data_IF_551023917300
#
_entry.id   IF_551023917300
#
_cell.length_a   1.000
_cell.length_b   1.000
_cell.length_c   1.000
_cell.angle_alpha   90.00
_cell.angle_beta   90.00
_cell.angle_gamma   90.00
#
_symmetry.space_group_name_H-M   'P 1'
#
loop_
_entity.id
_entity.type
_entity.pdbx_description
1 polymer ?
#
# COMPACT_ATOMS: atom_id res chain seq x y z
N UNK A 1 -3.03 4.69 -5.08
CA UNK A 1 -3.59 4.88 -3.92
C UNK A 1 -3.92 6.54 -3.48
N UNK A 2 -2.72 7.42 -2.77
CA UNK A 2 -2.81 8.72 -2.77
C UNK A 2 -4.37 9.78 -3.59
N UNK A 3 -3.65 9.44 -5.15
CA UNK A 3 -4.61 10.13 -5.91
C UNK A 3 -6.21 9.83 -6.11
N UNK A 4 -6.70 8.75 -5.56
CA UNK A 4 -7.98 8.15 -5.60
C UNK A 4 -8.62 8.57 -4.46
N UNK A 5 -7.45 8.53 -3.22
CA UNK A 5 -8.29 9.38 -2.14
C UNK A 5 -8.55 10.65 -2.15
N UNK A 6 -7.30 11.60 -2.89
CA UNK A 6 -7.61 12.81 -3.58
C UNK A 6 -8.90 13.22 -4.14
N UNK A 7 -8.99 12.57 -5.38
CA UNK A 7 -10.34 12.67 -5.81
C UNK A 7 -11.77 11.96 -5.45
N UNK A 8 -12.07 11.16 -3.94
CA UNK A 8 -13.09 11.00 -3.84
C UNK A 8 -13.11 12.07 -2.24
N UNK A 9 -12.35 12.59 -2.10
CA UNK A 9 -12.12 13.70 -1.28
C UNK A 9 -12.79 14.82 -1.57
N UNK A 10 -12.33 14.92 -3.02
CA UNK A 10 -13.00 16.59 -3.83
C UNK A 10 -14.71 16.02 -4.10
N UNK A 11 -14.59 14.96 -5.02
CA UNK A 11 -16.33 14.34 -5.05
C UNK A 11 -17.10 14.68 -3.78
N UNK A 12 -16.49 14.57 -3.11
CA UNK A 12 -17.78 14.13 -1.41
C UNK A 12 -17.59 15.80 -1.03
N UNK A 13 -16.57 16.23 -1.04
CA UNK A 13 -16.04 17.48 0.42
C UNK A 13 -16.59 18.85 -0.86
N UNK A 14 -16.07 18.29 -2.03
CA UNK A 14 -15.50 19.54 -3.12
C UNK A 14 -14.42 20.75 -2.46
N UNK A 15 -14.78 21.79 -3.00
CA UNK A 15 -14.03 23.10 -1.81
C UNK A 15 -13.62 23.27 -0.80
N UNK A 16 -14.51 22.70 0.26
CA UNK A 16 -14.54 23.22 1.55
C UNK A 16 -13.86 21.70 2.04
N UNK A 17 -12.89 21.09 1.13
CA UNK A 17 -11.95 20.41 1.65
C UNK A 17 -10.38 20.88 1.51
N UNK A 18 -10.25 21.16 2.71
CA UNK A 18 -8.25 21.66 2.69
C UNK A 18 -7.23 20.28 2.69
N UNK A 19 -7.04 20.41 1.24
CA UNK A 19 -6.26 19.16 1.48
C UNK A 19 -4.19 19.58 0.60
N UNK A 20 -3.47 18.80 1.72
CA UNK A 20 -2.21 19.06 1.89
C UNK A 20 -1.55 17.69 1.34
N UNK A 21 -0.95 17.86 0.58
CA UNK A 21 -0.25 16.26 -0.35
C UNK A 21 1.33 16.22 0.32
N UNK A 22 1.78 15.31 0.82
CA UNK A 22 2.93 14.94 1.12
C UNK A 22 3.53 14.46 -0.20
N UNK A 23 4.60 14.33 -0.86
CA UNK A 23 5.42 13.99 -2.04
C UNK A 23 6.35 13.09 -1.72
N UNK A 24 6.42 12.14 -1.25
CA UNK A 24 8.31 11.60 -1.12
C UNK A 24 9.10 11.22 -1.88
N UNK A 25 10.15 11.68 -2.21
CA UNK A 25 11.06 11.60 -3.07
C UNK A 25 12.50 12.70 -3.00
N UNK A 26 13.30 12.34 -3.97
CA UNK A 26 14.79 13.29 -3.86
C UNK A 26 14.60 14.49 -4.41
N UNK A 27 13.99 14.52 -5.28
CA UNK A 27 13.61 16.12 -5.71
C UNK A 27 11.76 16.13 -6.19
N UNK A 28 12.13 17.16 -5.79
CA UNK A 28 10.97 18.05 -6.34
C UNK A 28 9.75 18.04 -7.44
N UNK A 29 8.43 16.98 -7.48
CA UNK A 29 7.99 16.66 -8.73
C UNK A 29 7.90 18.03 -9.73
N UNK A 30 8.12 18.01 -10.70
CA UNK A 30 7.69 18.79 -11.96
C UNK A 30 6.44 19.18 -12.27
N UNK A 31 5.91 18.26 -11.52
CA UNK A 31 4.10 18.34 -11.96
C UNK A 31 3.37 18.88 -10.61
N UNK A 32 2.47 19.77 -10.61
CA UNK A 32 1.59 20.25 -9.76
C UNK A 32 -0.08 18.92 -9.40
N UNK A 33 0.13 18.81 -8.25
CA UNK A 33 -1.10 17.37 -7.66
C UNK A 33 -2.21 17.96 -7.91
N UNK A 34 -2.75 17.11 -8.78
CA UNK A 34 -4.27 18.26 -8.88
C UNK A 34 -5.20 17.74 -8.00
N UNK A 35 -6.22 18.65 -7.44
CA UNK A 35 -6.99 18.52 -6.24
C UNK A 35 -6.51 18.73 -5.19
N UNK A 36 -5.14 18.85 -4.68
CA UNK A 36 -4.94 19.47 -3.33
C UNK A 36 -4.53 21.25 -3.54
N UNK A 37 -4.85 21.73 -2.18
CA UNK A 37 -4.27 22.96 -1.81
C UNK A 37 -2.76 23.32 -1.74
N UNK A 38 -2.16 22.18 -1.09
CA UNK A 38 -0.95 22.64 -0.61
C UNK A 38 0.09 21.29 -1.03
N UNK A 39 1.11 21.33 -1.80
CA UNK A 39 2.12 20.03 -2.11
C UNK A 39 3.44 20.59 -1.07
N UNK A 40 3.64 19.23 -0.41
CA UNK A 40 4.76 19.74 0.74
C UNK A 40 5.60 18.47 0.01
N UNK A 41 6.85 18.58 -0.12
CA UNK A 41 7.92 17.64 -0.81
C UNK A 41 8.74 17.44 0.27
N UNK A 42 9.41 15.93 0.51
CA UNK A 42 10.03 15.20 1.29
C UNK A 42 10.11 14.23 1.52
N UNK A 43 11.33 13.63 3.10
CA UNK A 43 10.87 12.83 3.79
C UNK A 43 10.01 13.22 5.26
N UNK A 44 8.79 12.42 5.14
CA UNK A 44 7.77 12.37 6.47
C UNK A 44 8.69 12.42 7.59
N UNK A 45 10.17 11.08 7.26
CA UNK A 45 10.81 11.03 8.66
C UNK A 45 12.21 12.08 9.18
N UNK A 46 11.88 13.19 8.06
CA UNK A 46 12.94 14.67 8.40
C UNK A 46 11.74 15.80 9.49
N UNK A 47 12.57 16.17 10.26
CA UNK A 47 11.73 17.02 11.16
C UNK A 47 11.37 18.27 10.48
N UNK A 48 12.17 18.27 9.72
CA UNK A 48 11.41 19.86 9.04
C UNK A 48 10.45 19.95 8.05
N UNK A 49 9.76 18.36 7.57
CA UNK A 49 8.69 18.25 6.75
C UNK A 49 7.97 17.86 7.88
N UNK A 50 8.19 17.21 9.31
CA UNK A 50 7.06 17.65 10.28
C UNK A 50 6.73 18.53 11.04
N UNK A 51 6.90 19.29 10.79
CA UNK A 51 7.00 20.81 11.63
C UNK A 51 6.31 21.63 10.68
N UNK A 52 6.46 21.37 8.75
CA UNK A 52 5.34 21.78 7.82
C UNK A 52 4.08 21.36 7.99
N UNK A 53 4.26 20.08 8.20
CA UNK A 53 2.67 19.46 8.57
C UNK A 53 2.11 19.81 9.45
N UNK A 54 2.57 19.98 10.36
CA UNK A 54 1.86 20.59 11.95
C UNK A 54 1.71 22.11 11.69
N UNK A 55 1.97 23.10 10.76
CA UNK A 55 1.79 24.37 10.55
C UNK A 55 0.55 24.18 9.44
N UNK A 56 0.17 23.28 9.19
CA UNK A 56 -0.65 23.31 8.19
C UNK A 56 -2.02 22.99 9.24
N UNK A 57 -3.17 23.31 9.16
CA UNK A 57 -4.31 23.56 9.82
C UNK A 57 -3.81 23.35 11.33
N UNK A 58 -2.96 24.23 12.15
CA UNK A 58 -2.62 24.18 13.46
C UNK A 58 -2.17 22.63 13.47
N UNK A 59 -1.67 21.56 12.76
CA UNK A 59 -1.76 20.24 13.21
C UNK A 59 -3.09 19.38 13.15
N UNK A 60 -4.55 19.77 12.81
CA UNK A 60 -5.33 19.46 12.78
C UNK A 60 -5.92 18.68 11.68
N UNK A 61 -6.61 17.76 11.69
CA UNK A 61 -6.62 16.80 10.55
C UNK A 61 -8.04 15.65 10.75
N UNK A 62 -8.79 15.47 10.53
CA UNK A 62 -9.69 14.72 9.83
C UNK A 62 -9.92 13.67 9.17
N UNK A 63 -8.96 13.70 8.91
CA UNK A 63 -8.18 12.17 7.83
C UNK A 63 -6.84 12.41 7.38
N UNK A 64 -6.48 11.57 7.75
CA UNK A 64 -4.99 11.46 6.84
C UNK A 64 -4.41 9.62 6.22
N UNK A 65 -3.84 10.25 5.03
CA UNK A 65 -4.12 8.76 4.38
C UNK A 65 -2.32 8.56 4.29
N UNK A 66 -2.02 7.78 4.47
CA UNK A 66 -0.80 7.10 4.47
C UNK A 66 -0.24 6.16 3.64
N UNK A 67 0.17 6.58 2.79
CA UNK A 67 -0.08 5.92 1.16
C UNK A 67 1.85 5.21 0.84
N UNK A 68 2.56 5.64 1.99
CA UNK A 68 4.09 6.02 0.99
C UNK A 68 3.96 3.91 1.46
N UNK A 69 4.69 3.50 0.52
CA UNK A 69 4.96 2.06 0.40
C UNK A 69 6.45 1.65 0.33
N UNK A 70 7.46 1.42 1.09
CA UNK A 70 8.70 0.85 0.29
C UNK A 70 9.69 -0.02 1.43
N UNK A 71 9.93 -1.03 0.02
CA UNK A 71 10.97 -1.94 1.24
C UNK A 71 11.04 -3.03 0.42
N UNK A 72 11.93 -4.14 0.82
CA UNK A 72 12.95 -5.33 -0.01
C UNK A 72 11.18 -5.64 -0.62
N UNK A 73 11.29 -6.49 -1.95
CA UNK A 73 10.36 -6.87 -2.65
C UNK A 73 11.00 -8.22 -3.84
N UNK A 74 10.78 -9.21 -4.28
CA UNK A 74 11.60 -9.85 -5.35
C UNK A 74 11.82 -11.24 -4.62
N UNK A 75 12.11 -11.50 -3.00
CA UNK A 75 11.92 -12.17 -2.41
C UNK A 75 10.69 -13.24 -1.79
N UNK A 76 10.58 -14.29 -1.41
CA UNK A 76 9.60 -14.75 -0.75
C UNK A 76 9.36 -14.23 0.74
N UNK A 77 8.17 -13.84 1.81
CA UNK A 77 8.12 -13.02 2.93
C UNK A 77 9.11 -13.49 3.58
N UNK A 78 8.82 -15.29 3.59
CA UNK A 78 9.57 -16.19 4.61
C UNK A 78 11.47 -16.03 4.40
N UNK A 79 11.72 -15.55 3.87
CA UNK A 79 13.41 -15.07 3.45
C UNK A 79 13.79 -13.61 3.94
N UNK A 80 12.70 -12.97 4.49
CA UNK A 80 13.12 -11.52 4.79
C UNK A 80 13.38 -11.75 5.98
N UNK A 81 14.84 -10.99 6.08
CA UNK A 81 15.72 -10.78 7.20
C UNK A 81 15.34 -9.81 8.30
N UNK A 82 15.30 -9.67 9.47
CA UNK A 82 15.19 -9.01 10.55
C UNK A 82 15.36 -7.33 10.21
N UNK A 83 16.56 -7.41 9.57
CA UNK A 83 17.32 -6.10 8.78
C UNK A 83 16.35 -5.27 7.39
N UNK A 84 16.57 -6.28 7.12
CA UNK A 84 14.73 -5.56 6.19
C UNK A 84 14.28 -5.76 6.28
N UNK A 85 13.15 -6.34 7.00
CA UNK A 85 11.79 -5.84 7.68
C UNK A 85 11.88 -4.79 8.53
N UNK A 86 12.93 -4.64 9.57
CA UNK A 86 12.99 -3.02 10.11
C UNK A 86 13.36 -1.87 9.02
N UNK A 87 14.21 -2.03 7.81
CA UNK A 87 13.96 -1.12 6.91
C UNK A 87 12.41 -0.96 6.05
N UNK A 88 12.25 -1.80 5.76
CA UNK A 88 10.87 -1.74 5.79
C UNK A 88 9.78 -1.15 6.35
N UNK A 89 9.87 -1.52 7.21
CA UNK A 89 8.85 -0.64 8.51
C UNK A 89 9.26 0.73 8.37
N UNK A 90 10.55 0.99 8.89
CA UNK A 90 10.87 2.60 8.77
C UNK A 90 10.60 3.42 8.05
N UNK A 91 9.82 2.69 6.74
CA UNK A 91 9.28 3.31 5.46
C UNK A 91 8.25 2.77 5.45
N UNK A 92 7.37 2.37 5.58
CA UNK A 92 6.00 1.34 5.24
C UNK A 92 5.26 2.11 6.77
N UNK A 93 5.38 1.62 7.64
CA UNK A 93 4.98 1.29 9.17
C UNK A 93 4.88 3.25 10.80
N UNK A 94 6.97 2.44 10.50
CA UNK A 94 6.75 3.83 11.56
C UNK A 94 6.55 5.23 11.63
N UNK A 95 6.46 5.73 10.30
CA UNK A 95 5.89 6.91 10.30
C UNK A 95 4.46 7.07 10.46
N UNK A 96 3.76 5.86 10.28
CA UNK A 96 1.96 6.40 10.79
C UNK A 96 1.78 6.29 12.19
N UNK A 97 2.72 5.85 13.26
CA UNK A 97 2.79 6.15 14.51
C UNK A 97 3.07 7.44 14.81
N UNK A 98 4.47 7.46 14.36
CA UNK A 98 5.08 9.13 14.42
C UNK A 98 3.78 10.11 14.16
N UNK A 99 3.41 9.69 13.27
CA UNK A 99 2.04 10.67 12.85
C UNK A 99 0.65 10.89 13.77
N UNK A 100 0.66 10.04 14.33
CA UNK A 100 -0.44 9.29 15.25
C UNK A 100 0.11 10.02 16.28
N UNK A 101 1.04 10.00 16.90
CA UNK A 101 1.47 10.44 18.11
C UNK A 101 1.85 12.01 18.00
N UNK A 102 2.10 12.87 16.77
CA UNK A 102 2.54 13.86 16.85
C UNK A 102 1.43 15.39 16.03
N UNK A 103 0.47 14.69 15.84
CA UNK A 103 -0.54 15.34 15.04
C UNK A 103 -1.74 15.43 16.10
N UNK A 104 -3.04 15.81 15.92
CA UNK A 104 -4.44 15.71 16.23
C UNK A 104 -5.28 15.42 14.54
N UNK A 105 -5.29 13.42 14.57
CA UNK A 105 -6.08 13.58 13.81
C UNK A 105 -7.42 12.74 14.40
N UNK A 106 -8.42 12.52 13.63
CA UNK A 106 -9.37 11.89 14.08
C UNK A 106 -9.43 10.66 12.96
N UNK A 107 -9.05 10.63 12.10
CA UNK A 107 -8.90 9.11 11.40
C UNK A 107 -8.02 9.09 10.53
N UNK A 108 -6.83 7.58 10.50
CA UNK A 108 -5.62 7.66 9.74
C UNK A 108 -5.95 6.36 8.87
N UNK A 109 -5.57 6.63 8.11
CA UNK A 109 -5.94 5.25 6.73
C UNK A 109 -4.48 5.18 6.46
N UNK A 110 -4.38 3.72 6.12
CA UNK A 110 -3.49 3.34 5.86
C UNK A 110 -3.98 1.85 4.40
N UNK A 111 -2.92 1.57 3.73
CA UNK A 111 -3.06 0.99 2.57
C UNK A 111 -2.42 -0.82 2.98
N UNK A 112 -3.11 -1.87 2.72
CA UNK A 112 -2.43 -2.91 2.49
C UNK A 112 -2.54 -3.77 1.04
N UNK A 113 -2.25 -4.88 1.08
CA UNK A 113 -3.09 -6.00 -0.16
C UNK A 113 -2.82 -6.72 0.51
N UNK A 114 -3.46 -8.22 -0.41
CA UNK A 114 -3.91 -9.52 -0.36
C UNK A 114 -2.42 -10.38 -0.42
N UNK A 115 -1.41 -9.37 0.26
CA UNK A 115 -0.19 -10.28 0.29
C UNK A 115 0.04 -11.77 1.31
N UNK A 116 -1.23 -12.43 1.19
CA UNK A 116 -0.99 -13.64 1.87
C UNK A 116 -1.81 -14.65 0.98
N UNK A 117 -1.70 -14.53 -0.40
CA UNK A 117 -2.26 -15.05 -1.69
C UNK A 117 -0.24 -15.90 -2.22
N UNK A 118 -0.73 -16.87 -2.60
CA UNK A 118 1.02 -17.79 -2.89
C UNK A 118 1.68 -16.98 -3.36
N UNK A 119 1.06 -16.66 -4.90
CA UNK A 119 2.21 -15.40 -5.54
C UNK A 119 3.22 -14.38 -4.39
N UNK A 120 1.75 -13.81 -3.86
CA UNK A 120 2.45 -12.86 -3.02
C UNK A 120 3.36 -13.06 -2.21
N UNK A 121 3.39 -14.28 -1.39
CA UNK A 121 4.13 -15.18 -0.57
C UNK A 121 5.36 -15.13 -0.29
N UNK A 122 5.78 -15.15 -2.05
CA UNK A 122 6.63 -15.95 -2.98
C UNK A 122 7.70 -14.45 -3.20
N UNK A 123 6.79 -13.32 -3.32
CA UNK A 123 7.72 -12.41 -3.91
C UNK A 123 7.65 -10.82 -2.96
N UNK A 124 6.79 -10.96 -1.90
CA UNK A 124 6.66 -9.26 -1.46
C UNK A 124 7.38 -9.52 -0.06
N UNK A 125 8.82 -9.86 -0.20
CA UNK A 125 9.53 -10.02 0.75
C UNK A 125 9.82 -9.56 2.19
N UNK A 126 10.14 -8.34 2.73
CA UNK A 126 10.36 -7.35 3.63
C UNK A 126 8.87 -6.95 4.03
N UNK A 127 8.26 -6.33 2.50
CA UNK A 127 7.02 -5.24 2.61
C UNK A 127 5.92 -6.14 2.89
N UNK A 128 5.78 -7.50 3.14
CA UNK A 128 4.38 -8.13 3.61
C UNK A 128 4.94 -8.30 5.20
N UNK A 129 5.66 -8.28 5.94
CA UNK A 129 5.57 -8.17 7.05
C UNK A 129 5.36 -6.67 7.06
N UNK A 130 5.72 -5.77 6.49
CA UNK A 130 5.02 -4.47 6.89
C UNK A 130 3.99 -3.90 7.19
N UNK A 131 2.98 -5.18 5.77
CA UNK A 131 1.90 -4.97 5.71
C UNK A 131 1.11 -5.45 6.98
N UNK A 132 1.63 -6.59 7.75
CA UNK A 132 1.46 -6.98 8.57
C UNK A 132 0.98 -6.48 10.05
N UNK A 133 1.83 -5.54 9.68
CA UNK A 133 2.28 -4.67 10.79
C UNK A 133 1.21 -3.34 11.03
N UNK A 134 1.08 -2.94 9.65
CA UNK A 134 -0.09 -1.91 9.26
C UNK A 134 -1.59 -2.75 9.60
N UNK A 135 -1.79 -3.82 9.24
CA UNK A 135 -2.68 -4.66 9.65
C UNK A 135 -2.98 -5.02 10.91
N UNK A 136 -2.45 -5.17 11.58
CA UNK A 136 -2.05 -5.55 12.88
C UNK A 136 -2.78 -3.99 14.12
N UNK A 137 -1.52 -3.38 13.73
CA UNK A 137 -2.38 -1.64 13.76
C UNK A 137 -3.72 -0.99 13.72
N UNK A 138 -4.31 -1.60 12.55
CA UNK A 138 -5.13 -1.17 12.02
C UNK A 138 -6.69 -1.38 13.11
N UNK A 139 -6.33 -2.95 13.65
CA UNK A 139 -7.34 -3.41 14.60
C UNK A 139 -7.05 -3.32 16.13
N UNK A 140 -5.91 -2.21 16.79
CA UNK A 140 -5.61 -1.86 17.45
C UNK A 140 -6.75 -0.60 18.15
N UNK A 141 -6.73 -0.04 19.06
CA UNK A 141 -7.31 1.01 19.91
C UNK A 141 -6.31 2.08 19.81
N UNK A 142 -6.01 3.14 18.82
CA UNK A 142 -5.12 3.97 19.15
C UNK A 142 -6.36 5.46 19.57
N UNK A 143 -5.58 6.44 19.27
CA UNK A 143 -5.59 7.86 19.71
C UNK A 143 -6.60 8.58 18.67
N UNK A 144 -6.42 7.73 17.26
CA UNK A 144 -7.34 8.22 16.33
C UNK A 144 -8.31 7.01 15.71
N UNK A 145 -9.00 6.98 15.20
CA UNK A 145 -9.83 6.26 14.85
C UNK A 145 -8.82 5.26 13.18
N UNK A 146 -8.83 4.03 13.81
CA UNK A 146 -7.50 3.63 12.14
C UNK A 146 -8.71 2.86 11.42
N UNK A 147 -8.39 2.97 9.97
CA UNK A 147 -8.98 2.31 9.17
C UNK A 147 -7.92 1.81 7.88
N UNK A 148 -7.99 0.46 7.40
CA UNK A 148 -7.35 0.42 6.04
C UNK A 148 -8.32 -0.23 5.03
N UNK A 149 -7.27 0.27 3.81
CA UNK A 149 -7.99 -0.17 2.63
C UNK A 149 -6.81 -0.82 1.86
N UNK A 150 -7.43 -2.09 2.15
CA UNK A 150 -6.51 -3.62 1.28
C UNK A 150 -7.19 -3.82 -0.16
N UNK A 151 -5.94 -3.83 -1.01
CA UNK A 151 -6.58 -3.79 -2.61
C UNK A 151 -5.68 -4.90 -3.14
N UNK A 152 -6.50 -5.46 -4.04
CA UNK A 152 -5.67 -6.39 -5.07
C UNK A 152 -4.75 -5.86 -5.70
N UNK A 153 -3.91 -6.53 -6.69
CA UNK A 153 -2.95 -6.66 -7.32
C UNK A 153 -3.41 -4.78 -8.53
N UNK A 154 -3.23 -3.85 -8.70
CA UNK A 154 -2.77 -2.74 -9.42
C UNK A 154 -1.80 -2.20 -10.16
N UNK A 155 -1.92 -1.91 -10.96
CA UNK A 155 -0.62 -1.01 -11.73
C UNK A 155 -0.44 0.23 -11.09
N UNK A 156 0.41 0.50 -10.76
CA UNK A 156 1.40 1.35 -9.70
C UNK A 156 2.87 1.71 -9.94
N UNK A 157 3.54 2.22 -9.19
CA UNK A 157 4.89 2.70 -9.20
C UNK A 157 5.71 1.41 -8.55
N UNK A 158 5.25 0.79 -7.45
CA UNK A 158 5.70 -0.17 -6.92
C UNK A 158 5.35 -1.36 -7.48
N UNK A 159 4.42 -1.52 -7.99
CA UNK A 159 4.08 -2.75 -8.72
C UNK A 159 5.09 -2.66 -10.08
N UNK A 160 5.26 -1.52 -10.86
CA UNK A 160 6.55 -1.93 -11.56
C UNK A 160 7.76 -1.97 -11.26
N UNK A 161 8.00 -1.66 -10.13
CA UNK A 161 9.39 -1.83 -9.65
C UNK A 161 9.39 -3.13 -9.01
N UNK A 162 8.42 -3.67 -8.67
CA UNK A 162 8.58 -5.37 -8.35
C UNK A 162 8.79 -6.02 -9.95
N UNK A 163 8.27 -5.68 -10.86
CA UNK A 163 8.30 -6.42 -12.12
C UNK A 163 10.00 -6.05 -12.87
N UNK A 164 10.21 -4.74 -12.43
CA UNK A 164 11.93 -4.54 -12.86
C UNK A 164 13.04 -5.49 -12.30
N UNK A 165 12.42 -5.83 -10.76
CA UNK A 165 13.41 -6.62 -10.10
C UNK A 165 13.05 -7.86 -10.74
N UNK A 166 11.98 -8.54 -10.61
CA UNK A 166 11.62 -9.42 -11.23
C UNK A 166 12.50 -10.07 -12.89
N UNK A 167 12.36 -8.95 -13.86
CA UNK A 167 13.41 -9.04 -15.08
C UNK A 167 14.90 -9.28 -14.91
N UNK A 168 15.25 -8.42 -13.49
CA UNK A 168 16.43 -8.71 -13.71
C UNK A 168 17.48 -10.31 -13.17
N UNK A 169 16.19 -10.68 -11.46
CA UNK A 169 16.47 -11.61 -11.37
C UNK A 169 15.86 -12.62 -12.21
N UNK A 170 15.73 -12.95 -13.04
CA UNK A 170 14.66 -13.64 -14.19
C UNK A 170 15.77 -14.35 -15.15
N UNK A 171 16.32 -13.08 -15.42
CA UNK A 171 17.77 -13.73 -16.37
C UNK A 171 18.54 -14.76 -15.79
N UNK A 172 18.89 -15.34 -14.50
CA UNK A 172 18.99 -16.31 -13.28
C UNK A 172 18.17 -16.92 -13.17
N UNK A 173 17.02 -17.70 -13.62
CA UNK A 173 15.99 -18.57 -13.06
C UNK A 173 16.76 -19.25 -12.12
N UNK A 174 17.93 -20.28 -12.13
CA UNK A 174 19.04 -20.64 -11.05
C UNK A 174 18.70 -20.20 -9.63
N UNK A 175 18.51 -18.52 -9.85
CA UNK A 175 18.71 -17.69 -8.46
C UNK A 175 17.65 -18.02 -7.69
N UNK A 176 16.53 -18.22 -8.65
CA UNK A 176 15.02 -17.70 -7.88
C UNK A 176 14.60 -18.77 -6.97
N UNK A 177 14.49 -18.50 -5.76
CA UNK A 177 14.78 -19.90 -4.45
C UNK A 177 13.75 -20.25 -4.50
N UNK A 178 12.04 -19.44 -4.49
CA UNK A 178 10.84 -19.80 -4.45
C UNK A 178 10.41 -20.82 -5.87
N UNK A 179 10.18 -22.42 -5.92
CA UNK A 179 10.03 -22.89 -7.04
C UNK A 179 8.66 -22.67 -7.85
N UNK A 180 7.50 -22.11 -7.09
CA UNK A 180 6.47 -21.54 -7.68
C UNK A 180 6.79 -19.88 -8.97
N UNK A 181 7.89 -19.28 -8.14
CA UNK A 181 8.78 -18.49 -9.14
C UNK A 181 9.41 -18.57 -9.86
N UNK A 182 10.12 -19.86 -9.51
CA UNK A 182 11.23 -20.63 -10.98
C UNK A 182 10.48 -21.06 -12.27
N UNK A 183 9.50 -21.91 -11.92
CA UNK A 183 8.38 -21.96 -13.01
C UNK A 183 7.99 -21.12 -13.50
N UNK A 184 7.76 -19.91 -13.53
CA UNK A 184 7.25 -19.17 -14.54
C UNK A 184 8.50 -18.32 -15.81
N UNK A 185 9.74 -18.95 -15.05
CA UNK A 185 10.96 -18.33 -15.76
C UNK A 185 11.86 -19.16 -16.60
N UNK A 186 11.71 -20.32 -15.71
CA UNK A 186 12.65 -21.58 -16.63
C UNK A 186 11.97 -21.89 -18.04
N UNK A 187 12.97 -21.80 -18.80
CA UNK A 187 13.05 -22.05 -20.44
C UNK A 187 12.08 -20.73 -21.06
N UNK A 188 11.68 -19.43 -20.83
CA UNK A 188 10.89 -18.51 -20.97
C UNK A 188 11.60 -16.96 -20.97
N UNK A 189 11.61 -16.15 -21.94
CA UNK A 189 11.72 -15.05 -21.90
C UNK A 189 11.26 -14.46 -20.41
N UNK A 190 11.94 -13.26 -20.13
CA UNK A 190 11.76 -12.48 -18.70
C UNK A 190 10.22 -11.60 -18.58
N UNK A 191 9.77 -11.43 -20.05
CA UNK A 191 8.70 -10.63 -20.15
C UNK A 191 7.43 -11.32 -20.36
N UNK A 192 7.85 -12.94 -20.75
CA UNK A 192 7.03 -13.83 -20.54
C UNK A 192 6.43 -14.41 -19.46
N UNK A 193 7.66 -14.69 -18.63
CA UNK A 193 7.50 -14.89 -17.46
C UNK A 193 6.48 -14.04 -16.37
N UNK A 194 6.89 -12.78 -16.57
CA UNK A 194 6.03 -11.86 -15.92
C UNK A 194 5.23 -11.83 -16.15
N UNK A 195 4.42 -12.01 -17.20
CA UNK A 195 3.02 -11.60 -18.05
C UNK A 195 2.62 -12.97 -17.13
N UNK A 196 2.82 -14.39 -17.24
CA UNK A 196 2.64 -15.37 -16.83
C UNK A 196 2.08 -15.80 -15.46
N UNK A 197 3.39 -14.76 -14.23
CA UNK A 197 3.38 -14.77 -13.31
C UNK A 197 2.26 -13.68 -12.66
N UNK A 198 1.64 -12.51 -13.24
CA UNK A 198 0.80 -11.78 -13.13
C UNK A 198 -0.60 -11.98 -13.44
N UNK A 199 -0.80 -13.06 -14.07
CA UNK A 199 -1.89 -13.84 -14.65
C UNK A 199 -2.31 -14.65 -13.47
N UNK A 200 -0.94 -15.66 -13.00
CA UNK A 200 -1.73 -16.28 -11.94
C UNK A 200 -1.77 -15.35 -10.90
N UNK A 201 -1.49 -14.45 -10.14
CA UNK A 201 -2.08 -13.66 -9.16
C UNK A 201 -3.28 -13.42 -9.69
N UNK A 202 -3.85 -12.62 -10.91
CA UNK A 202 -5.22 -12.48 -11.01
C UNK A 202 -6.06 -13.97 -11.15
N UNK A 203 -5.44 -15.10 -11.13
CA UNK A 203 -5.84 -16.10 -11.29
C UNK A 203 -6.32 -16.17 -9.73
N UNK A 204 -5.77 -16.19 -8.98
CA UNK A 204 -5.45 -16.49 -7.53
C UNK A 204 -6.39 -15.38 -6.94
N UNK A 205 -6.12 -14.36 -7.10
CA UNK A 205 -7.46 -13.46 -6.57
C UNK A 205 -9.28 -13.17 -6.53
N UNK A 206 -8.86 -13.85 -8.02
CA UNK A 206 -10.22 -14.24 -8.37
C UNK A 206 -10.83 -15.65 -7.89
N UNK A 207 -10.17 -16.33 -7.11
CA UNK A 207 -10.48 -17.76 -6.95
C UNK A 207 -10.85 -17.40 -5.04
N UNK A 208 -9.65 -16.28 -4.25
CA UNK A 208 -9.94 -16.17 -3.35
C UNK A 208 -10.97 -15.28 -3.16
N UNK A 209 -11.30 -14.46 -3.92
CA UNK A 209 -12.02 -13.00 -3.55
C UNK A 209 -13.13 -12.36 -4.52
N UNK A 210 -13.43 -13.71 -5.50
CA UNK A 210 -14.30 -13.53 -6.39
C UNK A 210 -14.42 -13.09 -8.03
N UNK A 211 -13.02 -11.69 -7.70
CA UNK A 211 -12.58 -10.69 -9.02
C UNK A 211 -11.29 -10.34 -8.77
N UNK A 212 -10.63 -9.78 -9.47
CA UNK A 212 -9.79 -9.27 -9.73
C UNK A 212 -8.98 -8.12 -10.91
N UNK A 213 -8.04 -7.82 -11.19
CA UNK A 213 -7.30 -6.73 -11.76
C UNK A 213 -8.44 -5.53 -11.31
N UNK A 214 -8.07 -5.27 -10.09
CA UNK A 214 -8.49 -4.01 -9.93
C UNK A 214 -7.87 -2.84 -10.28
N UNK A 215 -8.85 -1.69 -10.28
CA UNK A 215 -7.90 -0.31 -11.32
C UNK A 215 -7.96 0.78 -10.29
N UNK A 216 -7.97 1.90 -10.74
CA UNK A 216 -8.13 3.26 -10.10
C UNK A 216 -9.34 3.93 -9.99
N UNK A 217 -10.07 3.50 -10.96
CA UNK A 217 -12.05 3.78 -10.65
C UNK A 217 -12.16 3.30 -9.44
N UNK A 218 -11.84 1.22 -9.09
CA UNK A 218 -12.29 0.52 -8.42
C UNK A 218 -11.63 0.97 -6.85
N UNK A 219 -10.37 1.42 -6.86
CA UNK A 219 -9.46 1.84 -5.78
C UNK A 219 -10.40 3.59 -5.16
N UNK A 220 -10.63 4.20 -6.36
CA UNK A 220 -11.63 5.70 -5.74
C UNK A 220 -13.33 5.20 -5.42
N UNK A 221 -13.48 4.07 -5.99
CA UNK A 221 -15.11 3.58 -5.33
C UNK A 221 -14.34 3.23 -4.06
N UNK A 222 -13.55 2.54 -3.46
CA UNK A 222 -13.19 1.99 -2.10
C UNK A 222 -13.18 3.41 -1.13
N UNK A 223 -12.48 4.18 -1.54
CA UNK A 223 -12.35 5.14 -0.79
C UNK A 223 -14.13 5.94 -0.28
N UNK A 224 -14.61 6.21 -1.24
CA UNK A 224 -16.13 7.05 -1.07
C UNK A 224 -16.76 5.24 0.05
N UNK A 225 -16.31 4.59 -0.75
CA UNK A 225 -17.22 3.32 0.79
C UNK A 225 -16.56 3.79 2.61
N UNK A 226 -15.19 4.02 2.27
CA UNK A 226 -14.71 4.82 3.42
C UNK A 226 -15.07 6.05 3.97
N UNK A 227 -15.66 6.62 3.64
CA UNK A 227 -16.30 7.89 3.84
C UNK A 227 -17.63 7.64 4.62
N UNK A 228 -18.72 6.86 3.67
CA UNK A 228 -19.94 6.04 4.01
C UNK A 228 -20.10 5.57 5.22
N UNK A 229 -19.13 4.28 5.56
CA UNK A 229 -18.88 3.60 6.82
C UNK A 229 -17.99 3.93 7.80
N UNK A 230 -18.17 4.30 9.10
CA UNK A 230 -17.61 4.30 9.82
C UNK A 230 -16.88 3.18 11.33
N UNK A 231 -17.66 2.51 11.17
CA UNK A 231 -17.16 1.26 11.82
C UNK A 231 -16.08 -0.02 11.33
N UNK A 232 -16.37 -0.67 9.99
CA UNK A 232 -15.03 -2.02 9.95
C UNK A 232 -14.02 -0.93 9.52
N UNK A 233 -13.12 -1.39 10.29
CA UNK A 233 -11.70 -1.40 9.84
C UNK A 233 -11.16 -1.64 8.35
N UNK A 234 -11.34 -2.86 7.99
CA UNK A 234 -10.73 -2.79 6.62
C UNK A 234 -11.95 -2.63 5.54
N UNK A 235 -11.23 -1.87 4.54
CA UNK A 235 -12.05 -1.49 2.86
C UNK A 235 -11.22 -2.28 2.27
N UNK A 236 -11.97 -3.84 2.01
CA UNK A 236 -11.49 -4.36 0.96
C UNK A 236 -11.59 -4.50 -0.83
N UNK A 237 -10.45 -4.14 -1.55
CA UNK A 237 -11.08 -3.99 -2.98
C UNK A 237 -10.40 -4.82 -3.68
N UNK A 238 -10.95 -6.10 -4.35
CA UNK A 238 -10.44 -6.63 -5.99
C UNK A 238 -11.07 -6.58 -6.71
N UNK A 239 -10.60 -6.01 -7.98
CA UNK A 239 -11.64 -5.89 -8.68
C UNK A 239 -12.41 -4.86 -8.74
N UNK A 240 -13.67 -5.34 -9.05
CA UNK A 240 -15.13 -4.29 -8.86
C UNK A 240 -15.83 -4.65 -7.83
N UNK A 241 -15.06 -6.01 -6.60
CA UNK A 241 -15.73 -6.66 -5.34
C UNK A 241 -15.28 -5.42 -4.85
N UNK A 242 -15.64 -4.80 -4.03
CA UNK A 242 -15.52 -4.05 -2.67
C UNK A 242 -16.34 -4.63 -1.58
N UNK A 243 -16.23 -4.96 -0.20
CA UNK A 243 -16.70 -5.30 0.98
C UNK A 243 -15.75 -5.39 2.26
N UNK A 244 -16.55 -5.08 3.16
CA UNK A 244 -16.18 -5.05 4.53
C UNK A 244 -15.66 -6.32 5.52
N UNK A 245 -14.47 -5.82 6.12
CA UNK A 245 -14.29 -6.83 7.18
C UNK A 245 -13.15 -6.22 8.10
N UNK A 246 -13.68 -7.12 9.66
CA UNK A 246 -12.84 -6.48 10.83
C UNK A 246 -11.84 -7.17 10.88
N UNK A 247 -10.76 -8.18 10.45
CA UNK A 247 -10.23 -9.09 10.81
C UNK A 247 -9.03 -9.06 9.93
N UNK A 248 -7.58 -9.10 10.74
CA UNK A 248 -6.45 -8.95 10.08
C UNK A 248 -5.82 -9.87 9.04
N UNK A 249 -5.49 -9.99 8.10
CA UNK A 249 -4.34 -11.11 7.96
C UNK A 249 -3.32 -11.05 8.34
N UNK A 250 -2.67 -12.30 8.90
CA UNK A 250 -1.91 -12.62 9.91
C UNK A 250 -0.87 -13.42 9.39
N UNK A 251 0.69 -13.33 9.05
CA UNK A 251 1.23 -14.28 8.25
C UNK A 251 1.30 -15.59 8.84
N UNK A 252 1.63 -15.89 10.40
CA UNK A 252 1.26 -17.21 10.58
C UNK A 252 0.32 -18.07 9.96
N UNK A 253 -0.95 -17.34 9.46
CA UNK A 253 -1.88 -18.50 9.46
C UNK A 253 -1.65 -18.74 7.76
N UNK A 254 -0.60 -18.70 7.08
CA UNK A 254 -0.71 -18.69 5.84
C UNK A 254 1.19 -19.58 5.49
N UNK A 255 1.51 -18.66 6.23
CA UNK A 255 3.45 -19.73 6.30
C UNK A 255 3.71 -21.25 7.09
#
# INVERSE_FOLDING_TARGET
MGTAAIKAIREKFGDNANIMANWYGKEEPGFNIEGVNETLFGDINDPQVLEKIKAFNNGQFDTLFYATALGEVGVPISEATPESIALSNKLSFDPILKLESELDVKTIVAYSTFYVIRHQLATYGAMGHSKEAIEKWAVEKGKARHACIRAGLFESQSSRGIKLLLRKTAKHPENLRDPLLRSYFEGKSSKEGIQKFEEGIFKEEKEAYGDCRTTAEDLYQAHLKLFKYKEPVFINVCGKRIWLSDAPLLLKDYL
#
